data_IF_618098699143
#
_entry.id   IF_618098699143
#
_cell.length_a   1.000
_cell.length_b   1.000
_cell.length_c   1.000
_cell.angle_alpha   90.00
_cell.angle_beta   90.00
_cell.angle_gamma   90.00
#
_symmetry.space_group_name_H-M   'P 1'
#
loop_
_entity.id
_entity.type
_entity.pdbx_description
1 polymer ?
#
# COMPACT_ATOMS: atom_id res chain seq x y z
N UNK A 1 -53.03 4.86 37.20
CA UNK A 1 -53.17 5.96 36.56
C UNK A 1 -52.26 5.81 35.07
N UNK A 2 -53.80 6.06 33.57
CA UNK A 2 -53.16 5.47 33.10
C UNK A 2 -52.48 6.76 31.63
N UNK A 3 -51.35 6.09 31.12
CA UNK A 3 -50.74 6.87 30.60
C UNK A 3 -51.50 7.61 29.26
N UNK A 4 -51.78 8.80 29.34
CA UNK A 4 -52.68 9.30 28.40
C UNK A 4 -51.60 9.75 27.53
N UNK A 5 -51.40 9.37 25.95
CA UNK A 5 -50.59 9.67 25.42
C UNK A 5 -51.07 11.51 24.82
N UNK A 6 -50.36 11.95 25.47
CA UNK A 6 -50.37 13.57 24.45
C UNK A 6 -49.77 13.55 23.51
N UNK A 7 -50.38 14.11 22.21
CA UNK A 7 -49.60 14.28 20.77
C UNK A 7 -49.41 15.36 21.13
N UNK A 8 -48.18 15.62 20.71
CA UNK A 8 -47.97 17.17 20.56
C UNK A 8 -48.21 17.58 19.14
N UNK A 9 -49.11 18.58 18.84
CA UNK A 9 -49.58 19.16 17.46
C UNK A 9 -48.48 19.76 16.66
N UNK A 10 -47.57 20.25 17.28
CA UNK A 10 -46.15 20.79 16.22
C UNK A 10 -45.42 19.70 15.87
N UNK A 11 -45.33 18.33 16.54
CA UNK A 11 -44.71 17.76 15.93
C UNK A 11 -45.47 16.74 14.90
N UNK A 12 -46.81 16.65 15.05
CA UNK A 12 -47.88 16.58 13.97
C UNK A 12 -47.67 17.46 12.89
N UNK A 13 -47.78 18.55 13.08
CA UNK A 13 -47.27 19.40 11.49
C UNK A 13 -46.49 19.26 11.18
N UNK A 14 -45.00 19.19 11.69
CA UNK A 14 -43.96 19.31 11.10
C UNK A 14 -43.67 17.78 10.24
N UNK A 15 -44.21 16.77 11.03
CA UNK A 15 -44.50 15.06 10.55
C UNK A 15 -45.06 15.35 9.22
N UNK A 16 -46.13 15.87 9.07
CA UNK A 16 -47.09 16.54 7.46
C UNK A 16 -46.35 17.17 6.78
N UNK A 17 -45.66 18.00 7.03
CA UNK A 17 -44.55 19.26 6.25
C UNK A 17 -43.70 18.66 5.03
N UNK A 18 -43.51 18.36 4.22
CA UNK A 18 -42.57 17.50 3.40
C UNK A 18 -41.51 18.96 3.16
N UNK A 19 -41.87 20.21 3.20
CA UNK A 19 -40.98 21.28 3.08
C UNK A 19 -40.43 21.78 4.48
N UNK A 20 -40.58 21.59 5.48
CA UNK A 20 -40.45 21.44 6.79
C UNK A 20 -38.64 21.44 6.67
N UNK A 21 -37.96 22.08 7.13
CA UNK A 21 -36.34 21.62 7.20
C UNK A 21 -36.10 20.25 8.17
N UNK A 22 -37.62 20.28 9.08
CA UNK A 22 -37.39 19.12 10.34
C UNK A 22 -38.00 17.84 10.11
N UNK A 23 -38.55 17.87 8.50
CA UNK A 23 -39.49 16.96 7.85
C UNK A 23 -38.70 16.02 8.11
N UNK A 24 -37.22 15.40 7.27
CA UNK A 24 -36.62 14.27 7.26
C UNK A 24 -36.57 13.51 8.46
N UNK A 25 -35.93 14.49 9.98
CA UNK A 25 -35.76 13.98 10.83
C UNK A 25 -36.55 13.13 11.63
N UNK A 26 -38.13 13.47 11.36
CA UNK A 26 -38.83 13.39 12.37
C UNK A 26 -39.52 11.87 11.17
N UNK A 27 -39.29 11.43 10.16
CA UNK A 27 -39.83 10.50 10.10
C UNK A 27 -38.69 9.26 10.57
N UNK A 28 -40.34 8.19 10.53
CA UNK A 28 -39.35 7.10 10.77
C UNK A 28 -38.30 6.46 9.92
N UNK A 29 -37.12 5.68 10.61
CA UNK A 29 -36.45 5.52 9.51
C UNK A 29 -36.67 3.72 9.12
N UNK A 30 -37.40 3.78 8.27
CA UNK A 30 -37.97 2.29 7.36
C UNK A 30 -37.39 1.93 6.65
N UNK A 31 -36.74 0.76 7.33
CA UNK A 31 -35.87 -0.42 6.54
C UNK A 31 -36.47 -1.06 5.52
N UNK A 32 -37.87 -1.26 5.41
CA UNK A 32 -38.58 -1.62 4.32
C UNK A 32 -40.41 -0.63 4.01
N UNK A 33 -40.78 -0.89 3.15
CA UNK A 33 -41.84 0.28 2.86
C UNK A 33 -42.53 -0.13 1.85
N UNK A 34 -43.85 -0.52 1.67
CA UNK A 34 -44.89 -0.94 0.62
C UNK A 34 -44.66 0.40 -0.54
N UNK A 35 -44.07 0.10 -1.83
CA UNK A 35 -44.31 0.92 -3.13
C UNK A 35 -45.45 1.27 -3.17
N UNK A 36 -45.64 2.12 -4.34
CA UNK A 36 -46.98 2.83 -5.06
C UNK A 36 -47.44 1.58 -5.64
N UNK A 37 -46.83 0.52 -6.16
CA UNK A 37 -47.10 -0.28 -6.99
C UNK A 37 -47.15 -2.01 -6.09
N UNK A 38 -47.28 -1.68 -5.03
CA UNK A 38 -47.88 -3.00 -4.05
C UNK A 38 -46.45 -4.08 -3.89
N UNK A 39 -45.17 -3.40 -4.08
CA UNK A 39 -43.99 -4.33 -4.57
C UNK A 39 -43.05 -3.35 -3.51
N UNK A 40 -43.07 -4.55 -2.10
CA UNK A 40 -41.95 -4.25 -0.86
C UNK A 40 -40.40 -3.65 -1.48
N UNK A 41 -39.94 -2.55 -0.84
CA UNK A 41 -38.95 -2.35 -1.47
C UNK A 41 -38.30 -1.86 0.21
N UNK A 42 -36.62 -2.19 0.35
CA UNK A 42 -36.10 -2.01 1.09
C UNK A 42 -34.82 -1.09 0.67
N UNK A 43 -34.44 -0.68 2.01
CA UNK A 43 -33.31 0.55 2.11
C UNK A 43 -32.09 -0.43 2.45
N UNK A 44 -31.47 -0.65 1.41
CA UNK A 44 -30.11 -1.56 1.00
C UNK A 44 -28.78 -0.77 2.52
N UNK A 45 -29.00 0.85 1.91
CA UNK A 45 -27.79 1.64 2.59
C UNK A 45 -28.00 1.69 4.38
N UNK A 46 -29.66 1.40 4.72
CA UNK A 46 -30.00 1.55 6.11
C UNK A 46 -29.60 -0.10 6.60
N UNK A 47 -29.25 -0.53 5.94
CA UNK A 47 -29.04 -2.35 6.24
C UNK A 47 -27.62 -2.77 6.64
N UNK A 48 -27.52 -3.14 7.53
CA UNK A 48 -26.31 -3.51 8.08
C UNK A 48 -25.49 -3.24 9.79
N UNK A 49 -24.59 -3.72 9.83
CA UNK A 49 -23.72 -2.87 11.10
C UNK A 49 -22.52 -2.93 10.81
N UNK A 50 -21.56 -2.32 11.61
CA UNK A 50 -20.17 -2.03 11.11
C UNK A 50 -19.29 -2.66 12.30
N UNK A 51 -18.42 -4.00 11.80
CA UNK A 51 -18.02 -4.60 12.89
C UNK A 51 -16.82 -3.93 13.11
N UNK A 52 -16.01 -4.62 14.31
CA UNK A 52 -14.81 -4.39 15.06
C UNK A 52 -13.91 -3.45 14.23
N UNK A 53 -13.60 -4.20 12.75
CA UNK A 53 -12.89 -4.23 11.51
C UNK A 53 -12.67 -2.80 10.75
N UNK A 54 -14.22 -1.82 10.95
CA UNK A 54 -14.63 -1.24 10.56
C UNK A 54 -15.31 -1.29 9.02
N UNK A 55 -15.56 -2.63 8.76
CA UNK A 55 -16.60 -3.08 7.53
C UNK A 55 -17.55 -3.43 7.78
N UNK A 56 -18.41 -2.72 7.22
CA UNK A 56 -20.27 -2.83 6.99
C UNK A 56 -20.08 -4.04 6.34
N UNK A 57 -21.31 -4.79 7.16
CA UNK A 57 -21.87 -6.43 7.58
C UNK A 57 -22.93 -5.93 6.97
N UNK A 58 -24.16 -7.03 6.06
CA UNK A 58 -25.33 -6.95 6.79
C UNK A 58 -25.65 -8.76 6.62
N UNK A 59 -26.09 -8.68 8.07
CA UNK A 59 -26.63 -9.69 8.36
C UNK A 59 -27.96 -10.36 7.54
N UNK A 60 -28.14 -11.37 7.00
CA UNK A 60 -29.45 -11.71 6.00
C UNK A 60 -30.35 -12.85 7.10
N UNK A 61 -29.73 -13.21 8.44
CA UNK A 61 -30.88 -13.89 9.44
C UNK A 61 -31.37 -12.61 9.38
N UNK A 62 -31.57 -11.45 9.90
CA UNK A 62 -32.20 -10.56 10.54
C UNK A 62 -32.01 -10.52 12.15
N UNK A 63 -31.45 -11.11 12.55
CA UNK A 63 -30.88 -11.33 13.91
C UNK A 63 -30.40 -9.92 14.61
N UNK A 64 -29.83 -9.37 14.10
CA UNK A 64 -28.99 -7.71 14.43
C UNK A 64 -29.30 -6.59 13.19
N UNK A 65 -30.21 -6.22 14.19
CA UNK A 65 -30.46 -4.39 13.82
C UNK A 65 -29.78 -3.92 14.10
N UNK A 66 -28.97 -2.82 12.91
CA UNK A 66 -27.90 -2.05 13.49
C UNK A 66 -28.73 -0.83 14.44
N UNK A 67 -27.58 -0.71 15.84
CA UNK A 67 -27.56 0.79 16.34
C UNK A 67 -26.72 1.71 15.53
N UNK A 68 -26.37 3.09 15.47
CA UNK A 68 -26.18 3.58 15.17
C UNK A 68 -24.54 3.46 16.09
N UNK A 69 -23.75 2.46 15.88
CA UNK A 69 -22.32 2.48 16.78
C UNK A 69 -21.77 4.22 16.54
N UNK A 70 -21.30 4.80 17.32
CA UNK A 70 -19.83 6.49 16.80
C UNK A 70 -18.75 5.54 17.07
N UNK A 71 -18.54 5.97 15.33
CA UNK A 71 -17.19 5.54 15.14
C UNK A 71 -15.97 5.79 16.16
N UNK A 72 -15.82 5.07 16.97
CA UNK A 72 -14.55 4.92 18.28
C UNK A 72 -13.42 4.59 16.80
N UNK A 73 -12.44 6.31 16.75
CA UNK A 73 -11.24 5.75 16.65
C UNK A 73 -10.88 4.47 17.02
N UNK A 74 -10.34 3.54 15.99
CA UNK A 74 -9.56 2.16 16.01
C UNK A 74 -8.21 2.49 17.04
N UNK A 75 -8.15 1.96 18.13
CA UNK A 75 -6.62 2.26 18.82
C UNK A 75 -5.89 1.91 17.72
N UNK A 76 -5.27 3.21 18.20
CA UNK A 76 -3.57 2.94 17.55
C UNK A 76 -2.81 1.78 17.75
N UNK A 77 -2.55 -0.07 17.19
CA UNK A 77 -2.36 -0.72 17.54
C UNK A 77 -0.83 -0.73 17.29
N UNK A 78 0.03 -0.53 18.42
CA UNK A 78 1.67 -0.32 17.96
C UNK A 78 2.02 -2.11 17.77
N UNK A 79 3.00 -1.19 16.27
CA UNK A 79 3.29 -2.99 15.83
C UNK A 79 4.53 -2.76 16.48
N UNK A 80 5.57 -4.02 17.21
CA UNK A 80 7.05 -4.29 17.27
C UNK A 80 7.64 -3.34 16.46
N UNK A 81 8.62 -2.44 16.76
CA UNK A 81 9.59 -2.01 16.24
C UNK A 81 11.01 -2.67 15.58
N UNK A 82 11.00 -2.96 14.76
CA UNK A 82 12.55 -3.79 14.11
C UNK A 82 13.59 -2.75 13.58
N UNK A 83 14.69 -2.77 14.09
CA UNK A 83 16.13 -1.96 14.42
C UNK A 83 16.78 -2.81 13.69
N UNK A 84 17.70 -2.23 12.80
CA UNK A 84 18.96 -2.94 12.16
C UNK A 84 19.92 -2.12 12.15
N UNK A 85 20.90 -2.12 12.88
CA UNK A 85 22.10 -1.19 13.35
C UNK A 85 22.67 -1.80 12.01
N UNK A 86 23.48 -2.47 12.12
CA UNK A 86 24.57 -2.63 11.07
C UNK A 86 23.88 -3.68 10.11
N UNK A 87 23.60 -3.69 8.84
CA UNK A 87 23.09 -4.27 8.00
C UNK A 87 24.14 -5.85 7.42
N UNK A 88 24.02 -6.56 7.52
CA UNK A 88 24.86 -7.77 6.85
C UNK A 88 25.21 -7.37 5.50
N UNK A 89 23.81 -7.25 4.56
CA UNK A 89 23.65 -6.98 3.46
C UNK A 89 22.14 -5.88 2.73
N UNK A 90 22.42 -5.48 1.50
CA UNK A 90 21.67 -4.90 1.46
C UNK A 90 20.69 -5.77 0.57
N UNK A 91 18.95 -5.25 0.59
CA UNK A 91 17.78 -5.82 -0.75
C UNK A 91 17.85 -4.40 -1.09
N UNK A 92 17.87 -3.85 -2.45
CA UNK A 92 17.19 -2.78 -3.08
C UNK A 92 15.95 -2.79 -3.61
N UNK A 93 15.55 -1.95 -3.48
CA UNK A 93 13.69 -1.67 -4.27
C UNK A 93 13.94 -0.18 -4.67
N UNK A 94 13.49 -0.16 -6.22
CA UNK A 94 13.05 1.29 -6.56
C UNK A 94 11.64 0.70 -6.86
N UNK A 95 10.98 1.76 -5.84
CA UNK A 95 9.61 1.60 -5.98
C UNK A 95 9.33 2.62 -7.27
N UNK A 96 7.71 2.55 -8.31
CA UNK A 96 7.50 3.76 -9.22
C UNK A 96 6.94 4.78 -8.57
N UNK A 97 6.12 4.66 -7.29
CA UNK A 97 5.83 5.60 -6.53
C UNK A 97 4.94 6.61 -6.99
N UNK A 98 4.06 5.82 -8.24
CA UNK A 98 3.61 7.30 -8.98
C UNK A 98 2.25 8.25 -7.94
N UNK A 99 2.58 9.33 -8.83
CA UNK A 99 1.86 10.63 -7.71
C UNK A 99 2.44 10.59 -6.36
N UNK A 100 3.67 10.05 -6.01
CA UNK A 100 4.47 10.23 -4.89
C UNK A 100 4.18 9.01 -3.63
N UNK A 101 3.35 8.44 -3.79
CA UNK A 101 2.72 7.39 -2.59
C UNK A 101 2.92 6.53 -3.35
N UNK A 102 3.08 5.13 -2.04
CA UNK A 102 3.96 3.67 -2.55
C UNK A 102 2.50 3.49 -2.94
N UNK A 103 2.22 2.35 -4.35
CA UNK A 103 1.17 1.56 -4.90
C UNK A 103 1.34 0.53 -4.22
N UNK A 104 0.25 -0.39 -4.44
CA UNK A 104 -0.13 -1.98 -3.59
C UNK A 104 1.26 -2.45 -4.38
N UNK A 105 1.72 -2.04 -5.92
CA UNK A 105 2.76 -2.75 -6.46
C UNK A 105 3.67 -2.60 -5.46
N UNK A 106 4.27 -1.41 -5.37
CA UNK A 106 5.14 -1.19 -4.57
C UNK A 106 5.47 -1.84 -3.32
N UNK A 107 4.17 -2.08 -2.52
CA UNK A 107 4.16 -2.42 -1.07
C UNK A 107 4.24 -4.35 -1.41
N UNK A 108 4.04 -4.91 -2.40
CA UNK A 108 4.19 -6.29 -2.77
C UNK A 108 5.73 -6.51 -3.03
N UNK A 109 6.34 -5.13 -3.47
CA UNK A 109 8.07 -5.52 -3.57
C UNK A 109 8.57 -5.35 -2.44
N UNK A 110 8.06 -4.31 -1.46
CA UNK A 110 9.04 -4.40 -0.86
C UNK A 110 8.83 -5.69 0.41
N UNK A 111 7.61 -6.21 0.66
CA UNK A 111 6.92 -7.64 1.12
C UNK A 111 8.29 -8.60 0.56
N UNK A 112 8.57 -8.07 -0.68
CA UNK A 112 9.28 -9.64 -1.06
C UNK A 112 10.52 -9.38 -0.84
N UNK A 113 11.09 -7.79 -0.62
CA UNK A 113 12.32 -7.36 -0.43
C UNK A 113 12.82 -7.97 1.01
N UNK A 114 11.94 -7.68 2.16
CA UNK A 114 11.94 -7.96 3.50
C UNK A 114 11.97 -9.52 3.71
N UNK A 115 11.46 -10.17 2.60
CA UNK A 115 11.26 -11.92 2.87
C UNK A 115 12.78 -12.25 2.36
N UNK A 116 13.27 -11.21 1.11
CA UNK A 116 15.12 -12.05 1.00
C UNK A 116 15.90 -11.33 1.93
N UNK A 117 15.52 -10.33 2.82
CA UNK A 117 16.58 -9.18 3.71
C UNK A 117 16.41 -10.74 4.81
N UNK A 118 15.32 -11.41 5.02
CA UNK A 118 15.52 -11.91 6.51
C UNK A 118 15.42 -11.05 8.02
N UNK A 119 16.42 -11.84 8.83
CA UNK A 119 16.71 -11.31 10.12
C UNK A 119 18.19 -9.91 9.97
N UNK A 120 18.90 -10.64 9.43
CA UNK A 120 20.54 -9.91 8.96
C UNK A 120 20.44 -8.63 7.43
N UNK A 121 19.67 -8.96 6.80
CA UNK A 121 20.03 -7.99 5.76
C UNK A 121 18.85 -6.47 6.06
N UNK A 122 19.10 -5.55 5.60
CA UNK A 122 18.35 -4.16 5.11
C UNK A 122 17.77 -3.96 4.10
N UNK A 123 16.71 -3.60 4.11
CA UNK A 123 15.88 -3.29 2.81
C UNK A 123 15.69 -1.65 2.69
N UNK A 124 16.96 -1.14 1.57
CA UNK A 124 17.03 -0.02 1.27
C UNK A 124 16.09 0.62 -0.58
N UNK A 125 15.43 1.51 0.34
CA UNK A 125 14.26 1.97 -0.67
C UNK A 125 15.43 3.20 -1.09
N UNK A 126 15.23 2.93 -3.09
CA UNK A 126 15.23 4.33 -3.86
C UNK A 126 14.60 4.49 -4.06
N UNK A 127 14.83 6.22 -3.77
CA UNK A 127 13.46 7.19 -4.16
C UNK A 127 14.16 8.08 -5.25
N UNK A 128 13.05 8.81 -6.38
CA UNK A 128 13.95 9.42 -6.96
C UNK A 128 12.84 10.64 -7.15
N UNK A 129 13.40 12.03 -6.58
CA UNK A 129 13.14 13.44 -6.78
C UNK A 129 11.97 13.33 -5.03
N UNK A 130 10.54 14.59 -5.04
CA UNK A 130 9.96 14.27 -3.65
C UNK A 130 9.12 13.01 -4.09
N UNK A 131 8.55 12.66 -2.67
CA UNK A 131 7.55 11.95 -2.82
C UNK A 131 6.76 12.94 -1.42
N UNK A 132 5.29 11.96 -1.21
CA UNK A 132 4.51 12.38 -0.65
C UNK A 132 4.44 11.38 0.88
N UNK A 133 4.79 10.12 0.58
CA UNK A 133 4.40 9.07 1.55
C UNK A 133 5.38 9.33 2.83
N UNK A 134 4.57 8.55 3.94
CA UNK A 134 4.62 8.87 5.13
C UNK A 134 5.22 7.29 5.55
N UNK A 135 4.50 6.33 5.71
CA UNK A 135 4.33 5.27 5.41
C UNK A 135 5.29 4.28 4.98
N UNK A 136 6.82 4.65 5.09
CA UNK A 136 7.69 3.65 4.51
C UNK A 136 8.16 3.20 6.29
N UNK A 137 7.74 3.06 6.74
CA UNK A 137 8.29 2.31 8.76
C UNK A 137 7.41 1.21 8.30
N UNK A 138 6.38 1.21 7.72
CA UNK A 138 5.31 -0.02 7.98
C UNK A 138 4.95 -0.19 6.80
N UNK A 139 5.88 0.05 5.95
CA UNK A 139 6.06 -0.67 4.42
C UNK A 139 7.44 -1.42 4.63
N UNK A 140 7.92 -2.03 5.53
CA UNK A 140 9.14 -2.75 5.45
C UNK A 140 10.49 -2.00 5.18
N UNK A 141 10.86 -0.96 4.98
CA UNK A 141 12.23 -0.06 4.88
C UNK A 141 12.57 0.04 5.62
N UNK A 142 14.28 -0.34 5.89
CA UNK A 142 14.92 -0.29 6.71
C UNK A 142 15.87 1.46 6.46
N UNK A 143 16.15 1.26 5.16
CA UNK A 143 17.11 2.63 4.52
C UNK A 143 16.10 3.13 3.78
N UNK A 144 16.17 4.67 3.63
CA UNK A 144 15.48 5.50 2.68
C UNK A 144 16.74 6.15 1.48
N UNK A 145 17.10 5.83 0.83
CA UNK A 145 17.98 6.73 -0.10
C UNK A 145 16.97 7.61 -1.25
N UNK A 146 16.76 9.17 -0.96
CA UNK A 146 16.43 10.03 -1.93
C UNK A 146 17.20 10.86 -2.56
N UNK A 147 17.49 10.60 -3.90
CA UNK A 147 18.02 10.92 -5.17
C UNK A 147 17.43 12.39 -5.56
N UNK A 148 17.58 13.34 -5.19
CA UNK A 148 16.92 14.53 -5.49
C UNK A 148 17.70 15.47 -6.49
N UNK A 149 17.01 16.06 -7.29
CA UNK A 149 17.57 17.32 -8.61
C UNK A 149 16.83 17.22 -9.85
N UNK A 150 16.95 18.56 -10.38
CA UNK A 150 16.18 18.82 -11.34
C UNK A 150 16.35 17.82 -12.44
N UNK A 151 17.46 17.13 -12.78
CA UNK A 151 18.13 16.55 -13.69
C UNK A 151 17.25 15.23 -13.54
N UNK A 152 16.22 14.98 -12.40
CA UNK A 152 15.23 13.75 -12.16
C UNK A 152 13.94 14.02 -12.54
N UNK A 153 13.54 15.08 -12.82
CA UNK A 153 12.44 15.70 -12.89
C UNK A 153 12.26 15.19 -14.24
N UNK A 154 10.57 14.42 -14.90
CA UNK A 154 10.50 13.98 -15.69
C UNK A 154 10.85 12.92 -16.05
N UNK A 155 10.81 12.48 -17.46
CA UNK A 155 11.39 11.60 -18.29
C UNK A 155 12.88 11.63 -18.16
N UNK A 156 13.68 11.08 -17.64
CA UNK A 156 15.24 11.14 -17.39
C UNK A 156 15.71 9.73 -16.98
N UNK A 157 15.51 9.16 -17.63
CA UNK A 157 16.07 7.21 -17.77
C UNK A 157 17.30 7.33 -18.04
N UNK A 158 18.25 7.97 -18.40
CA UNK A 158 20.03 7.73 -18.52
C UNK A 158 20.00 8.62 -17.01
N UNK A 159 19.48 9.36 -16.50
CA UNK A 159 20.21 10.39 -14.91
C UNK A 159 19.94 9.29 -14.59
N UNK A 160 18.68 8.63 -14.24
CA UNK A 160 18.62 7.56 -13.36
C UNK A 160 18.36 6.55 -13.18
N UNK A 161 19.13 5.72 -14.41
CA UNK A 161 20.54 4.70 -14.28
C UNK A 161 22.07 5.22 -13.80
N UNK A 162 22.37 6.13 -14.35
CA UNK A 162 23.64 6.70 -13.90
C UNK A 162 23.62 7.05 -11.93
N UNK A 163 21.95 7.45 -11.59
CA UNK A 163 21.84 7.40 -10.05
C UNK A 163 21.95 5.89 -9.61
N UNK A 164 21.89 5.37 -9.90
CA UNK A 164 21.29 3.69 -9.78
C UNK A 164 22.46 2.84 -9.56
N UNK A 165 23.35 3.12 -10.48
CA UNK A 165 24.64 2.85 -10.61
C UNK A 165 25.72 3.08 -9.44
N UNK A 166 25.40 4.34 -9.37
CA UNK A 166 26.19 5.02 -7.67
C UNK A 166 25.66 3.78 -6.99
N UNK A 167 24.59 3.85 -6.60
CA UNK A 167 24.12 3.29 -5.26
C UNK A 167 24.64 2.00 -5.26
N UNK A 168 24.71 1.38 -6.60
CA UNK A 168 25.22 -0.24 -7.05
C UNK A 168 26.61 -0.51 -6.70
N UNK A 169 27.37 0.86 -7.06
CA UNK A 169 28.78 0.61 -6.64
C UNK A 169 29.03 1.12 -5.12
N UNK A 170 27.98 1.75 -4.62
CA UNK A 170 28.63 2.49 -3.16
C UNK A 170 27.34 0.79 -2.14
N UNK A 171 26.60 0.80 -1.83
CA UNK A 171 26.13 -0.37 -1.45
C UNK A 171 26.35 -2.00 -1.24
N UNK A 172 26.86 -2.13 -2.70
CA UNK A 172 27.16 -3.10 -3.15
C UNK A 172 25.83 -4.38 -3.35
N UNK A 173 24.61 -3.55 -3.36
CA UNK A 173 23.44 -4.82 -2.93
C UNK A 173 23.37 -6.13 -3.73
N UNK A 174 23.12 -7.05 -2.47
CA UNK A 174 22.32 -8.58 -3.38
C UNK A 174 21.73 -8.90 -4.23
N UNK A 175 20.45 -8.41 -3.93
CA UNK A 175 19.74 -8.01 -4.85
C UNK A 175 18.91 -6.39 -5.08
N UNK A 176 18.44 -6.84 -6.52
CA UNK A 176 17.12 -5.58 -7.09
C UNK A 176 16.52 -5.91 -7.45
N UNK A 177 15.29 -5.21 -6.52
CA UNK A 177 14.06 -5.30 -7.13
C UNK A 177 13.62 -3.74 -7.23
N UNK A 178 12.63 -4.47 -8.79
CA UNK A 178 11.49 -3.19 -9.58
C UNK A 178 10.43 -3.37 -10.09
N UNK A 179 9.54 -2.73 -10.31
CA UNK A 179 8.28 -3.26 -10.76
C UNK A 179 8.36 -3.50 -11.96
N UNK A 180 8.06 -4.75 -12.41
CA UNK A 180 7.90 -4.61 -13.62
C UNK A 180 6.86 -4.26 -14.52
N UNK A 181 6.59 -2.81 -14.29
CA UNK A 181 5.23 -2.10 -14.64
C UNK A 181 5.62 -0.76 -15.96
N UNK A 182 4.36 -0.59 -16.65
CA UNK A 182 4.10 0.34 -17.89
C UNK A 182 4.72 1.49 -17.45
N UNK A 183 4.88 1.71 -15.57
CA UNK A 183 4.78 3.36 -15.64
C UNK A 183 6.11 3.85 -15.15
N UNK A 184 7.21 2.93 -15.32
CA UNK A 184 8.61 3.54 -15.46
C UNK A 184 9.32 2.26 -15.07
N UNK A 185 9.22 1.64 -13.68
CA UNK A 185 10.21 0.52 -13.42
C UNK A 185 10.53 -0.80 -14.39
N UNK A 186 9.52 -1.38 -14.87
CA UNK A 186 10.20 -2.35 -15.77
C UNK A 186 11.04 -1.98 -17.37
N UNK A 187 10.73 -0.69 -17.55
CA UNK A 187 11.66 0.02 -18.37
C UNK A 187 13.16 0.45 -17.92
N UNK A 188 13.40 1.28 -16.69
CA UNK A 188 13.87 1.69 -15.57
C UNK A 188 15.18 0.57 -15.10
N UNK A 189 14.61 -0.72 -15.15
CA UNK A 189 15.51 -1.57 -14.46
C UNK A 189 16.03 -2.80 -15.67
N UNK A 190 15.41 -2.50 -16.88
CA UNK A 190 15.88 -3.55 -17.73
C UNK A 190 17.20 -2.31 -18.65
N UNK A 191 17.42 -0.93 -18.58
CA UNK A 191 18.18 -0.18 -18.72
C UNK A 191 19.45 -0.35 -17.96
N UNK A 192 18.85 -0.63 -16.51
CA UNK A 192 20.07 -0.60 -15.17
C UNK A 192 20.41 -2.27 -15.30
N UNK A 193 19.97 -3.19 -15.70
CA UNK A 193 20.70 -3.99 -15.70
C UNK A 193 21.67 -4.03 -16.99
N UNK A 194 21.30 -4.15 -18.54
CA UNK A 194 22.38 -3.89 -19.47
C UNK A 194 23.28 -3.10 -19.16
N UNK A 195 23.43 -2.15 -18.21
CA UNK A 195 24.09 -0.99 -17.32
C UNK A 195 24.97 -1.74 -16.62
N UNK A 196 24.64 -2.39 -15.59
CA UNK A 196 25.48 -3.15 -14.94
C UNK A 196 25.82 -4.77 -15.57
N UNK A 197 25.68 -5.48 -16.98
CA UNK A 197 25.79 -6.24 -17.68
C UNK A 197 25.28 -7.27 -16.96
N UNK A 198 24.29 -7.27 -16.18
CA UNK A 198 23.51 -8.39 -15.39
C UNK A 198 21.91 -9.22 -16.05
N UNK A 199 21.42 -10.30 -16.28
CA UNK A 199 20.15 -10.76 -17.20
C UNK A 199 19.40 -10.50 -15.68
N UNK A 200 17.92 -9.61 -16.48
CA UNK A 200 17.02 -9.42 -15.21
C UNK A 200 16.18 -10.63 -15.17
N UNK A 201 15.57 -10.58 -14.22
CA UNK A 201 14.47 -12.02 -14.12
C UNK A 201 13.28 -11.04 -14.14
N UNK A 202 12.73 -11.24 -14.92
CA UNK A 202 11.36 -10.60 -15.79
C UNK A 202 9.90 -11.12 -15.08
N UNK A 203 8.93 -10.61 -15.33
CA UNK A 203 7.61 -11.11 -14.65
C UNK A 203 7.68 -12.30 -13.54
N UNK A 204 8.54 -11.92 -12.89
CA UNK A 204 8.20 -12.89 -11.23
C UNK A 204 7.55 -12.26 -10.48
N UNK A 205 6.73 -13.68 -10.43
CA UNK A 205 5.01 -13.58 -9.50
C UNK A 205 5.95 -14.42 -8.12
N UNK A 206 6.38 -15.15 -8.30
CA UNK A 206 6.91 -15.71 -6.63
C UNK A 206 8.61 -16.11 -7.04
N UNK A 207 8.97 -15.53 -5.36
CA UNK A 207 10.12 -16.36 -5.12
C UNK A 207 10.34 -17.18 -4.39
N UNK A 208 11.05 -18.40 -4.40
CA UNK A 208 11.02 -19.70 -3.05
C UNK A 208 12.04 -19.82 -3.47
N UNK A 209 12.98 -20.63 -1.90
CA UNK A 209 13.57 -21.08 -1.99
C UNK A 209 15.00 -21.09 -2.99
N UNK A 210 16.03 -19.73 -2.93
CA UNK A 210 16.11 -19.20 -3.66
C UNK A 210 15.98 -19.73 -5.24
N UNK A 211 14.72 -19.70 -5.82
CA UNK A 211 14.27 -20.11 -7.51
C UNK A 211 13.39 -18.39 -7.15
N UNK A 212 13.50 -18.13 -8.26
CA UNK A 212 12.59 -17.15 -9.08
C UNK A 212 11.64 -17.61 -9.96
N UNK A 213 9.97 -17.75 -10.14
CA UNK A 213 9.43 -18.44 -11.09
C UNK A 213 8.70 -17.19 -11.37
N UNK A 214 8.31 -17.45 -12.68
CA UNK A 214 8.12 -16.23 -13.34
C UNK A 214 6.94 -16.82 -14.78
N UNK A 215 6.20 -15.59 -15.18
CA UNK A 215 5.11 -15.81 -16.36
C UNK A 215 5.50 -16.19 -17.47
N UNK A 216 5.40 -17.18 -18.09
CA UNK A 216 5.51 -17.53 -19.94
C UNK A 216 4.41 -17.94 -20.66
N UNK A 217 4.61 -17.74 -22.10
CA UNK A 217 3.45 -18.42 -22.74
C UNK A 217 2.30 -17.32 -22.92
N UNK A 218 2.00 -16.00 -22.18
CA UNK A 218 1.28 -16.03 -21.85
C UNK A 218 0.21 -15.85 -20.69
N UNK A 219 1.18 -16.58 -19.94
CA UNK A 219 0.55 -16.71 -18.95
C UNK A 219 0.31 -18.32 -18.42
N UNK A 220 0.26 -18.91 -19.53
CA UNK A 220 0.08 -20.04 -19.95
C UNK A 220 1.04 -21.57 -18.94
N UNK A 221 2.44 -20.83 -18.92
CA UNK A 221 3.72 -21.60 -18.46
C UNK A 221 4.31 -20.66 -17.02
N UNK A 222 4.74 -21.50 -16.50
CA UNK A 222 5.73 -20.90 -15.57
C UNK A 222 7.18 -21.79 -15.83
N UNK A 223 8.28 -20.37 -15.65
CA UNK A 223 9.26 -20.58 -15.84
C UNK A 223 10.37 -20.64 -14.48
N UNK A 224 11.11 -21.63 -14.24
CA UNK A 224 11.66 -21.39 -12.73
C UNK A 224 13.36 -21.20 -13.28
N UNK A 225 14.20 -20.58 -12.57
CA UNK A 225 15.48 -20.17 -12.30
C UNK A 225 16.53 -19.80 -11.12
N UNK A 226 17.09 -19.78 -11.34
CA UNK A 226 17.82 -19.62 -9.95
C UNK A 226 17.49 -18.27 -9.45
N UNK A 227 17.93 -17.35 -8.50
CA UNK A 227 17.55 -16.25 -7.74
C UNK A 227 18.53 -15.46 -8.26
N UNK A 228 17.54 -14.40 -8.97
CA UNK A 228 18.65 -13.29 -10.06
C UNK A 228 18.87 -12.23 -9.07
N UNK A 229 20.09 -11.33 -9.00
CA UNK A 229 20.57 -10.18 -8.74
C UNK A 229 19.64 -8.95 -8.88
N UNK A 230 19.14 -9.26 -10.61
CA UNK A 230 18.08 -8.65 -10.70
C UNK A 230 16.69 -8.85 -10.99
N UNK A 231 15.99 -8.19 -10.48
CA UNK A 231 14.79 -8.92 -10.64
C UNK A 231 13.59 -7.81 -10.86
N UNK A 232 12.54 -8.14 -12.14
CA UNK A 232 11.51 -7.43 -12.66
C UNK A 232 10.49 -8.15 -11.64
N UNK A 233 9.58 -7.82 -10.69
CA UNK A 233 8.70 -8.47 -9.67
C UNK A 233 7.05 -7.74 -10.79
N UNK A 234 5.94 -8.73 -10.99
CA UNK A 234 5.06 -8.78 -11.27
C UNK A 234 4.26 -8.56 -10.18
N UNK A 235 2.55 -7.47 -10.27
CA UNK A 235 2.31 -7.28 -8.95
C UNK A 235 1.41 -8.60 -8.17
N UNK A 236 1.69 -8.61 -7.06
CA UNK A 236 0.96 -9.69 -6.20
C UNK A 236 2.34 -10.80 -5.88
N UNK A 237 3.04 -10.09 -6.20
CA UNK A 237 4.83 -10.93 -6.29
C UNK A 237 5.07 -11.51 -4.53
N UNK A 238 4.78 -10.47 -3.52
CA UNK A 238 4.48 -11.17 -2.20
C UNK A 238 3.26 -10.17 -1.17
N UNK A 239 2.91 -10.58 -0.38
CA UNK A 239 2.47 -9.97 0.74
C UNK A 239 2.80 -8.86 1.42
N UNK A 240 2.41 -7.49 1.63
CA UNK A 240 2.35 -6.50 2.21
C UNK A 240 3.00 -6.46 3.32
N UNK A 241 4.16 -6.21 3.68
CA UNK A 241 3.96 -6.16 5.34
C UNK A 241 3.33 -5.59 6.10
N UNK A 242 2.78 -6.14 7.24
CA UNK A 242 1.23 -5.46 7.73
C UNK A 242 2.20 -6.25 9.61
N UNK A 243 2.60 -6.80 10.05
CA UNK A 243 2.98 -6.92 11.53
C UNK A 243 3.88 -6.36 11.92
N UNK A 244 5.05 -5.57 11.07
CA UNK A 244 5.91 -4.84 12.15
C UNK A 244 6.31 -3.78 11.39
N UNK A 245 6.81 -2.74 12.40
CA UNK A 245 6.84 -1.33 12.02
C UNK A 245 8.66 -1.36 12.16
N UNK A 246 9.95 -0.54 11.17
CA UNK A 246 10.56 -0.46 10.27
C UNK A 246 11.45 1.07 11.01
N UNK A 247 12.55 0.79 11.78
CA UNK A 247 13.60 2.13 12.16
C UNK A 247 14.05 2.22 10.69
N UNK A 248 13.29 3.73 9.97
CA UNK A 248 13.51 4.26 8.36
C UNK A 248 14.91 5.00 9.23
N UNK A 249 16.26 4.76 8.14
CA UNK A 249 17.18 5.81 8.40
C UNK A 249 16.82 6.50 6.90
N UNK A 250 17.01 8.05 6.95
CA UNK A 250 16.87 8.65 6.17
C UNK A 250 18.58 9.41 5.36
N UNK A 251 18.91 9.27 4.07
CA UNK A 251 19.66 9.41 3.62
C UNK A 251 19.41 10.36 2.36
N UNK A 252 19.14 11.49 2.38
CA UNK A 252 19.15 12.94 1.53
C UNK A 252 20.46 13.28 0.66
N UNK A 253 20.74 13.03 -0.37
CA UNK A 253 21.75 13.92 -1.45
C UNK A 253 21.43 14.02 -2.64
N UNK A 254 21.96 15.51 -3.06
CA UNK A 254 21.69 15.81 -4.70
C UNK A 254 23.06 15.13 -5.57
N UNK A 255 24.63 14.70 -4.74
CA UNK A 255 25.38 14.37 -5.03
C UNK A 255 25.61 12.94 -4.65
N UNK A 256 25.88 11.98 -6.12
CA UNK A 256 26.32 10.52 -5.36
C UNK A 256 27.30 10.19 -4.29
N UNK A 257 28.38 11.23 -5.02
CA UNK A 257 29.78 10.97 -3.56
C UNK A 257 29.70 11.72 -2.11
N UNK A 258 28.10 11.85 -2.11
CA UNK A 258 28.11 12.49 -0.39
C UNK A 258 27.56 11.14 0.09
N UNK A 259 27.21 10.30 -0.09
CA UNK A 259 26.45 9.47 0.75
C UNK A 259 27.21 8.56 2.03
N UNK A 260 28.96 8.76 1.57
CA UNK A 260 29.69 7.84 2.46
C UNK A 260 30.13 8.47 4.17
N UNK A 261 29.53 9.72 3.96
CA UNK A 261 29.52 10.12 5.38
C UNK A 261 28.31 9.87 6.34
N UNK A 262 26.92 9.76 5.37
CA UNK A 262 25.56 9.47 6.10
C UNK A 262 25.74 8.11 6.92
N UNK A 263 26.31 7.25 6.72
CA UNK A 263 26.48 5.59 7.00
C UNK A 263 27.58 5.42 7.79
N UNK A 264 28.24 6.23 8.47
CA UNK A 264 29.08 6.32 9.97
C UNK A 264 28.65 7.14 10.71
N UNK A 265 27.67 6.54 10.96
CA UNK A 265 27.04 6.53 12.63
C UNK A 265 26.74 5.83 13.04
#
# INVERSE_FOLDING_TARGET
MSDIIRRDPRAEWIARNRLHPLHAAMQPALNSWMGPNGLLRKNVHGLGFIGPNGIKRIDRSGAQQGGAVKRSAAADVQLPLHAIVEPAFYITVVPDMVGGRLSSHDRDLLGLARQLAGAEGAVLAVVFGEHKETAFDVAGVDRLLIIDGAGFDGYSPEQRVQGLRAVDNQFNPRHWLLPDSRSGGGELGRRFAASIGERPATRIWQVKDQLCISRAGAGREDLVRPLARLILAAVECAEPVSETRHEVLYWRSSCPQAWRAACRV
#
